data_IF_908640022109
#
_entry.id   IF_908640022109
#
_cell.length_a   1.000
_cell.length_b   1.000
_cell.length_c   1.000
_cell.angle_alpha   90.00
_cell.angle_beta   90.00
_cell.angle_gamma   90.00
#
_symmetry.space_group_name_H-M   'P 1'
#
loop_
_entity.id
_entity.type
_entity.pdbx_description
1 polymer ?
#
# COMPACT_ATOMS: atom_id res chain seq x y z
N UNK A 1 17.09 -5.28 27.52
CA UNK A 1 15.90 -4.68 26.91
C UNK A 1 16.26 -3.01 26.62
N UNK A 2 15.58 -2.76 25.78
CA UNK A 2 15.47 -1.24 25.61
C UNK A 2 14.36 -1.30 25.60
N UNK A 3 14.32 0.20 26.76
CA UNK A 3 13.07 1.14 26.80
C UNK A 3 12.00 0.84 25.68
N UNK A 4 11.00 0.98 25.57
CA UNK A 4 9.53 1.17 24.52
C UNK A 4 9.15 2.11 24.14
N UNK A 5 10.19 3.33 24.95
CA UNK A 5 9.90 4.83 24.51
C UNK A 5 10.96 5.71 24.06
N UNK A 6 12.14 4.86 23.60
CA UNK A 6 13.40 5.87 22.90
C UNK A 6 12.27 6.41 21.91
N UNK A 7 12.96 7.76 22.13
CA UNK A 7 12.89 8.64 20.51
C UNK A 7 13.10 8.05 19.49
N UNK A 8 12.68 7.72 18.51
CA UNK A 8 13.45 6.93 16.98
C UNK A 8 14.36 8.33 17.19
N UNK A 9 15.55 7.44 16.65
CA UNK A 9 16.95 8.50 16.49
C UNK A 9 16.40 8.65 15.13
N UNK A 10 17.11 9.78 14.38
CA UNK A 10 16.80 10.76 13.32
C UNK A 10 16.37 9.92 11.87
N UNK A 11 18.14 8.78 11.54
CA UNK A 11 17.92 7.65 10.59
C UNK A 11 16.45 6.73 11.11
N UNK A 12 15.91 6.05 12.06
CA UNK A 12 14.88 5.47 12.06
C UNK A 12 13.43 5.98 11.97
N UNK A 13 13.20 7.43 12.33
CA UNK A 13 12.26 8.45 11.97
C UNK A 13 12.14 8.85 10.36
N UNK A 14 13.36 8.41 9.93
CA UNK A 14 13.32 9.15 8.14
C UNK A 14 12.89 8.09 7.52
N UNK A 15 13.32 6.40 7.85
CA UNK A 15 12.63 5.35 7.65
C UNK A 15 11.08 5.16 7.79
N UNK A 16 10.83 5.66 8.80
CA UNK A 16 9.10 5.20 9.50
C UNK A 16 8.23 6.59 8.21
N UNK A 17 8.98 7.66 8.50
CA UNK A 17 8.12 8.87 7.42
C UNK A 17 7.52 7.87 6.23
N UNK A 18 8.78 7.34 5.58
CA UNK A 18 8.78 6.86 4.44
C UNK A 18 7.75 5.44 4.30
N UNK A 19 7.10 4.52 5.20
CA UNK A 19 6.60 3.55 5.00
C UNK A 19 4.79 4.10 6.19
N UNK A 20 4.45 5.02 6.73
CA UNK A 20 3.79 6.17 6.83
C UNK A 20 3.28 6.62 5.77
N UNK A 21 3.81 7.30 4.82
CA UNK A 21 3.42 7.76 3.42
C UNK A 21 3.18 6.86 2.63
N UNK A 22 3.70 6.15 2.47
CA UNK A 22 3.37 4.66 1.25
C UNK A 22 2.11 4.08 2.43
N UNK A 23 1.83 3.89 3.16
CA UNK A 23 0.73 3.09 3.75
C UNK A 23 -0.47 4.47 3.98
N UNK A 24 -0.34 5.21 4.20
CA UNK A 24 -1.16 6.87 4.56
C UNK A 24 -1.70 6.65 2.98
N UNK A 25 -1.65 5.90 2.19
CA UNK A 25 -1.54 6.25 0.38
C UNK A 25 -3.27 5.63 0.66
N UNK A 26 -3.25 4.42 1.30
CA UNK A 26 -4.42 3.67 1.26
C UNK A 26 -5.89 4.42 1.69
N UNK A 27 -5.24 5.41 2.74
CA UNK A 27 -6.70 6.28 3.23
C UNK A 27 -7.16 7.28 2.57
N UNK A 28 -6.50 7.33 0.98
CA UNK A 28 -6.69 8.46 0.33
C UNK A 28 -8.60 8.25 -0.45
N UNK A 29 -8.75 9.34 -0.39
CA UNK A 29 -10.91 9.47 -0.73
C UNK A 29 -10.37 8.71 -2.98
N UNK A 30 -9.14 8.79 -3.40
CA UNK A 30 -9.12 8.72 -4.38
C UNK A 30 -8.61 7.08 -4.53
N UNK A 31 -8.85 6.34 -5.90
CA UNK A 31 -8.66 4.77 -5.88
C UNK A 31 -7.06 5.01 -6.17
N UNK A 32 -6.35 4.10 -4.67
CA UNK A 32 -5.43 3.52 -5.06
C UNK A 32 -4.60 2.17 -5.09
N UNK A 33 -5.65 1.44 -5.52
CA UNK A 33 -5.86 -0.22 -5.80
C UNK A 33 -4.53 -0.07 -6.81
N UNK A 34 -4.74 0.88 -8.18
CA UNK A 34 -3.54 0.71 -9.23
C UNK A 34 -2.10 1.05 -8.59
N UNK A 35 -1.98 1.95 -7.08
CA UNK A 35 -0.66 2.51 -7.03
C UNK A 35 -0.54 0.82 -6.08
N UNK A 36 -0.93 0.36 -5.18
CA UNK A 36 -0.45 -0.99 -4.45
C UNK A 36 1.34 -1.57 -5.09
N UNK A 37 1.60 -1.72 -6.22
CA UNK A 37 2.40 -2.22 -6.57
C UNK A 37 3.80 -1.29 -6.17
N UNK A 38 3.95 0.28 -6.17
CA UNK A 38 4.59 1.44 -5.91
C UNK A 38 4.67 1.17 -4.33
N UNK A 39 3.70 0.89 -3.69
CA UNK A 39 3.50 0.86 -2.13
C UNK A 39 4.10 -0.44 -1.42
N UNK A 40 3.83 -1.20 -2.35
CA UNK A 40 4.82 -2.50 -2.26
C UNK A 40 6.33 -2.10 -2.16
N UNK A 41 6.61 -1.62 -3.03
CA UNK A 41 8.05 -1.11 -3.49
C UNK A 41 9.13 -0.65 -2.33
N UNK A 42 7.99 0.45 -1.86
CA UNK A 42 8.26 1.27 -0.69
C UNK A 42 8.53 0.52 0.25
N UNK A 43 7.91 -0.28 0.87
CA UNK A 43 7.68 -0.99 1.98
C UNK A 43 8.74 -2.07 2.29
N UNK A 44 9.32 -2.45 0.84
CA UNK A 44 10.24 -3.40 0.37
C UNK A 44 11.71 -2.54 0.79
N UNK A 45 11.58 -1.62 0.19
CA UNK A 45 13.16 -0.61 0.51
C UNK A 45 13.21 -0.18 1.65
N UNK A 46 12.25 -0.05 2.50
CA UNK A 46 12.39 0.19 3.96
C UNK A 46 13.18 -0.70 4.88
N UNK A 47 13.46 -1.79 4.45
CA UNK A 47 13.92 -2.81 4.93
C UNK A 47 13.65 -3.47 6.34
N UNK A 48 12.31 -3.14 6.68
CA UNK A 48 11.92 -3.44 7.75
C UNK A 48 11.36 -4.88 7.52
N UNK A 49 11.38 -5.40 8.56
CA UNK A 49 10.54 -7.19 8.52
C UNK A 49 8.94 -6.78 8.36
N UNK A 50 8.41 -8.07 8.64
CA UNK A 50 7.02 -8.10 8.79
C UNK A 50 6.58 -7.60 9.63
N UNK A 51 6.65 -8.09 10.94
CA UNK A 51 6.34 -7.85 12.30
C UNK A 51 6.37 -6.42 12.55
N UNK A 52 8.09 -5.61 12.17
CA UNK A 52 7.96 -3.92 12.35
C UNK A 52 6.80 -3.26 11.46
N UNK A 53 6.24 -3.81 9.74
CA UNK A 53 5.23 -3.16 9.04
C UNK A 53 3.88 -3.61 9.82
N UNK A 54 3.87 -4.70 10.79
CA UNK A 54 2.15 -5.20 11.00
C UNK A 54 2.00 -3.75 12.26
N UNK A 55 3.45 -3.75 13.09
CA UNK A 55 3.16 -3.01 14.43
C UNK A 55 2.84 -1.48 13.37
N UNK A 56 4.01 -1.13 12.84
CA UNK A 56 3.19 0.33 11.98
C UNK A 56 2.12 0.53 11.68
N UNK A 57 1.40 -0.62 10.78
CA UNK A 57 -0.08 -0.56 9.79
C UNK A 57 -0.73 -0.35 11.04
N UNK A 58 -1.16 -1.79 11.97
CA UNK A 58 -2.18 -1.40 13.29
C UNK A 58 -1.32 -0.23 14.26
N UNK A 59 -0.87 -0.17 14.91
CA UNK A 59 -0.56 0.82 15.67
C UNK A 59 -0.27 2.31 15.46
N UNK A 60 -0.01 2.60 14.47
CA UNK A 60 0.97 4.24 14.31
C UNK A 60 -0.17 4.64 12.78
N UNK A 61 -0.32 4.08 11.72
CA UNK A 61 -0.89 4.60 10.39
C UNK A 61 -2.38 4.19 10.41
N UNK A 62 -3.12 3.29 11.10
CA UNK A 62 -4.12 3.06 10.75
C UNK A 62 -5.24 3.71 11.66
N UNK A 63 -4.91 3.65 13.24
CA UNK A 63 -5.08 4.98 14.20
C UNK A 63 -5.11 6.35 13.80
N UNK A 64 -4.27 6.17 13.30
CA UNK A 64 -3.87 7.77 12.99
C UNK A 64 -4.90 8.08 12.17
N UNK A 65 -4.76 7.99 10.70
CA UNK A 65 -6.02 7.99 9.72
C UNK A 65 -7.52 7.63 9.76
N UNK A 66 -7.85 7.41 10.45
CA UNK A 66 -8.81 6.07 10.88
C UNK A 66 -10.19 6.91 10.57
N UNK A 67 -9.97 8.27 11.26
CA UNK A 67 -10.53 8.94 11.06
C UNK A 67 -11.14 9.79 9.32
N UNK A 68 -10.69 9.89 8.34
CA UNK A 68 -10.92 9.48 6.72
C UNK A 68 -11.52 9.35 6.20
N UNK A 69 -12.15 7.95 6.92
CA UNK A 69 -12.84 6.71 6.41
C UNK A 69 -14.17 7.09 7.37
N UNK A 70 -14.52 7.86 8.08
CA UNK A 70 -15.32 8.40 8.72
C UNK A 70 -16.31 9.90 8.77
N UNK A 71 -15.30 10.68 7.82
CA UNK A 71 -15.59 12.03 7.83
C UNK A 71 -15.43 12.31 6.54
N UNK A 72 -16.87 12.50 5.94
CA UNK A 72 -17.00 13.49 4.49
C UNK A 72 -16.42 14.80 4.58
N UNK A 73 -14.96 14.43 4.06
CA UNK A 73 -14.13 15.58 4.32
C UNK A 73 -13.81 16.20 2.48
N UNK A 74 -13.95 17.25 2.15
CA UNK A 74 -13.73 18.22 0.57
C UNK A 74 -11.89 17.41 0.65
N UNK A 75 -11.57 17.67 -0.86
CA UNK A 75 -10.29 17.86 -1.13
C UNK A 75 -9.39 17.54 -0.15
N UNK A 76 -9.14 16.00 0.41
CA UNK A 76 -8.20 15.35 0.44
C UNK A 76 -6.62 15.67 -0.62
N UNK A 77 -6.26 16.37 -0.84
CA UNK A 77 -4.98 16.12 -1.43
C UNK A 77 -4.03 15.28 -0.77
N UNK A 78 -3.44 14.90 -1.34
CA UNK A 78 -1.36 14.05 -0.62
C UNK A 78 -1.12 14.51 0.78
N UNK A 79 -1.86 13.88 1.85
CA UNK A 79 -1.02 14.69 2.99
C UNK A 79 0.16 14.86 3.44
N UNK A 80 0.64 16.23 3.45
CA UNK A 80 1.83 16.49 3.99
C UNK A 80 2.24 15.33 5.00
N UNK A 81 3.58 14.80 4.65
CA UNK A 81 4.34 13.91 5.38
C UNK A 81 4.36 14.66 7.04
N UNK A 82 5.01 15.47 7.34
CA UNK A 82 4.97 16.24 8.31
C UNK A 82 3.69 16.61 9.44
N UNK A 83 1.99 16.40 8.53
CA UNK A 83 0.87 16.20 9.21
C UNK A 83 0.90 15.02 9.87
N UNK A 84 1.16 13.99 9.16
CA UNK A 84 0.99 12.52 9.68
C UNK A 84 1.92 11.95 10.71
N UNK A 85 3.40 12.28 10.59
CA UNK A 85 3.75 12.27 11.59
C UNK A 85 3.70 12.87 12.72
N UNK A 86 3.03 14.01 12.80
CA UNK A 86 3.38 15.41 14.06
C UNK A 86 1.56 14.24 15.17
N UNK A 87 0.78 13.79 14.15
CA UNK A 87 -0.25 13.05 14.48
C UNK A 87 -0.20 11.68 15.13
N UNK A 88 0.95 10.83 14.80
CA UNK A 88 1.38 9.74 15.08
C UNK A 88 2.21 9.71 16.09
N UNK A 89 3.11 10.77 16.52
CA UNK A 89 3.88 10.58 17.91
C UNK A 89 3.16 11.17 19.10
N UNK A 90 1.93 12.64 18.67
CA UNK A 90 1.20 13.17 19.86
C UNK A 90 0.71 11.89 19.99
N UNK A 91 0.01 10.50 19.16
CA UNK A 91 -0.92 9.89 19.71
C UNK A 91 -0.25 8.10 20.55
N UNK A 92 1.12 8.57 19.96
CA UNK A 92 2.16 7.52 20.71
C UNK A 92 2.36 8.08 21.71
N UNK A 93 3.03 9.68 22.13
CA UNK A 93 3.11 10.30 23.94
C UNK A 93 1.55 10.01 24.61
N UNK A 94 0.06 10.47 24.04
CA UNK A 94 -0.93 9.99 24.64
C UNK A 94 -1.06 8.27 25.10
N UNK A 95 -0.73 7.66 24.36
CA UNK A 95 -1.02 5.93 24.29
C UNK A 95 -0.14 5.31 25.56
N UNK A 96 1.19 5.73 25.69
CA UNK A 96 1.92 5.72 26.90
C UNK A 96 1.17 5.98 28.36
N UNK A 97 0.92 7.08 28.44
CA UNK A 97 -0.08 7.30 29.54
C UNK A 97 -1.23 6.77 29.56
N UNK A 98 -1.68 6.59 28.60
CA UNK A 98 -3.04 5.75 28.89
C UNK A 98 -2.78 4.16 28.81
N UNK A 99 -2.62 3.49 29.68
CA UNK A 99 -2.24 2.03 29.56
C UNK A 99 -3.71 1.31 29.09
N UNK A 100 -3.08 0.73 27.45
CA UNK A 100 -4.35 -0.41 27.21
C UNK A 100 -5.62 -0.39 27.03
N UNK A 101 -6.47 0.48 26.43
CA UNK A 101 -7.84 0.38 26.22
C UNK A 101 -7.91 -0.82 24.71
N UNK A 102 -8.99 -1.49 25.54
CA UNK A 102 -9.30 -2.79 24.97
C UNK A 102 -10.53 -2.61 23.47
N UNK A 103 -10.96 -1.62 23.52
CA UNK A 103 -11.92 -1.06 22.76
C UNK A 103 -11.08 -0.33 21.37
N UNK A 104 -9.90 -0.08 21.82
CA UNK A 104 -8.91 0.39 20.35
C UNK A 104 -8.97 -0.79 19.23
N UNK A 105 -8.38 -1.76 19.72
CA UNK A 105 -8.24 -3.04 19.26
C UNK A 105 -9.04 -3.56 18.16
N UNK A 106 -10.82 -3.81 18.61
CA UNK A 106 -11.57 -3.85 18.20
C UNK A 106 -12.30 -3.03 17.52
N UNK A 107 -12.19 -1.92 18.01
CA UNK A 107 -12.50 -0.80 16.38
C UNK A 107 -11.54 -0.49 15.41
N UNK A 108 -10.14 -0.95 15.60
CA UNK A 108 -9.03 -0.91 14.90
C UNK A 108 -9.38 -2.05 13.99
N UNK A 109 -10.00 -3.26 14.20
CA UNK A 109 -9.96 -4.36 13.35
C UNK A 109 -11.53 -4.64 12.57
N UNK A 110 -12.31 -3.33 12.89
CA UNK A 110 -13.68 -3.23 12.36
C UNK A 110 -13.91 -2.66 11.41
N UNK A 111 -12.47 -0.87 11.43
CA UNK A 111 -12.49 0.20 10.53
C UNK A 111 -11.47 -0.05 9.60
N UNK A 112 -10.47 -1.15 10.28
CA UNK A 112 -9.47 -1.17 8.51
C UNK A 112 -9.93 -2.16 7.64
N UNK A 113 -11.07 -2.91 8.11
CA UNK A 113 -11.47 -3.77 7.44
C UNK A 113 -11.99 -3.86 5.60
N UNK A 114 -11.98 -1.99 5.29
CA UNK A 114 -11.77 -1.52 4.59
C UNK A 114 -10.89 -1.46 3.65
N UNK A 115 -9.85 -1.07 3.97
CA UNK A 115 -8.29 -1.11 3.78
C UNK A 115 -7.21 -2.37 4.30
N UNK A 116 -7.69 -3.08 4.50
CA UNK A 116 -6.87 -4.96 4.85
C UNK A 116 -6.85 -5.57 3.96
N UNK A 117 -7.70 -5.60 2.84
CA UNK A 117 -7.79 -6.49 1.61
C UNK A 117 -6.35 -5.67 0.97
N UNK A 118 -5.97 -3.90 0.83
CA UNK A 118 -5.03 -3.65 -0.16
C UNK A 118 -3.98 -3.53 0.67
N UNK A 119 -4.12 -3.54 2.23
CA UNK A 119 -3.02 -3.87 2.32
C UNK A 119 -2.25 -5.20 2.57
N UNK A 120 -3.09 -5.91 2.95
CA UNK A 120 -2.62 -7.61 2.31
C UNK A 120 -1.99 -7.85 0.78
N UNK A 121 -2.69 -6.98 -0.02
CA UNK A 121 -2.22 -7.45 -1.53
C UNK A 121 -0.76 -6.70 -0.97
N UNK A 122 -0.38 -5.31 -0.84
CA UNK A 122 0.30 -4.49 -0.58
C UNK A 122 1.62 -5.18 0.06
N UNK A 123 1.33 -6.21 1.05
CA UNK A 123 1.92 -7.09 1.51
C UNK A 123 2.81 -8.55 0.92
N UNK A 124 1.46 -9.15 0.26
CA UNK A 124 1.69 -10.07 -0.84
C UNK A 124 2.83 -9.51 -2.04
N UNK A 125 2.60 -8.65 -2.64
CA UNK A 125 3.02 -8.09 -3.77
C UNK A 125 4.66 -7.78 -3.27
N UNK A 126 5.05 -6.86 -1.95
CA UNK A 126 6.22 -6.88 -0.97
C UNK A 126 7.09 -7.85 -0.83
N UNK A 127 6.33 -9.38 -0.84
CA UNK A 127 7.10 -10.34 -0.64
C UNK A 127 7.36 -11.34 -1.85
N UNK A 128 6.96 -10.94 -2.97
CA UNK A 128 6.90 -11.31 -4.82
C UNK A 128 8.54 -10.37 -5.11
N UNK A 129 8.19 -9.32 -4.22
CA UNK A 129 9.60 -8.00 -4.69
C UNK A 129 10.92 -8.63 -4.52
N UNK A 130 10.94 -9.30 -2.83
CA UNK A 130 11.76 -9.51 -1.62
C UNK A 130 12.31 -10.60 -2.54
N UNK A 131 11.66 -11.51 -3.41
CA UNK A 131 12.21 -12.70 -4.17
C UNK A 131 12.90 -12.47 -5.29
N UNK A 132 12.80 -11.37 -5.47
CA UNK A 132 13.77 -10.69 -6.21
C UNK A 132 15.22 -9.83 -5.87
N UNK A 133 16.53 -10.06 -7.17
CA UNK A 133 17.53 -9.34 -6.93
C UNK A 133 17.40 -8.03 -6.70
N UNK A 134 17.78 -6.86 -6.19
CA UNK A 134 17.28 -5.63 -5.71
C UNK A 134 17.27 -4.73 -6.85
N UNK A 135 18.25 -4.63 -7.40
CA UNK A 135 18.18 -4.03 -8.60
C UNK A 135 16.81 -4.22 -9.89
N UNK A 136 16.16 -5.51 -9.53
CA UNK A 136 15.28 -6.23 -10.75
C UNK A 136 13.57 -5.45 -10.04
N UNK A 137 14.20 -4.72 -8.36
CA UNK A 137 12.87 -4.77 -7.35
C UNK A 137 11.48 -3.49 -8.30
N UNK A 138 12.87 -2.32 -8.42
CA UNK A 138 11.75 -1.07 -9.20
C UNK A 138 11.21 -1.18 -10.77
N UNK A 139 12.46 -2.43 -11.52
CA UNK A 139 11.82 -2.59 -12.88
C UNK A 139 10.59 -3.70 -12.63
N UNK A 140 10.24 -4.48 -11.91
CA UNK A 140 9.49 -5.34 -11.09
C UNK A 140 7.65 -4.25 -10.96
N UNK A 141 7.80 -3.79 -10.28
CA UNK A 141 6.68 -2.67 -9.56
C UNK A 141 6.46 -1.64 -10.56
N UNK A 142 7.35 -1.19 -11.49
CA UNK A 142 6.65 -0.27 -12.52
C UNK A 142 5.79 -1.22 -13.42
N UNK A 143 6.46 -2.42 -13.67
CA UNK A 143 5.57 -3.30 -14.30
C UNK A 143 4.29 -3.55 -14.22
N UNK A 144 4.03 -4.17 -12.91
CA UNK A 144 3.08 -4.61 -12.03
C UNK A 144 2.21 -3.18 -11.71
N UNK A 145 2.30 -2.23 -11.61
CA UNK A 145 2.16 -0.71 -11.34
C UNK A 145 0.67 -0.74 -13.15
N UNK A 146 2.09 -0.77 -14.06
CA UNK A 146 0.91 -0.96 -15.20
C UNK A 146 -0.51 -1.08 -15.45
N UNK A 147 0.03 -2.45 -15.24
CA UNK A 147 -1.06 -3.68 -15.53
C UNK A 147 -2.03 -3.47 -14.52
N UNK A 148 -1.80 -3.22 -12.86
CA UNK A 148 -2.52 -2.99 -12.18
C UNK A 148 -3.61 -1.67 -12.68
N UNK A 149 -2.72 -0.47 -13.06
CA UNK A 149 -3.29 0.81 -13.90
C UNK A 149 -4.49 0.17 -14.91
N UNK A 150 -4.03 -1.03 -15.88
CA UNK A 150 -4.81 -1.04 -16.82
C UNK A 150 -5.69 -2.22 -16.79
N UNK A 151 -6.00 -2.75 -15.32
CA UNK A 151 -6.10 -3.79 -14.62
C UNK A 151 -7.62 -2.67 -14.07
N UNK A 152 -7.54 -1.80 -12.60
CA UNK A 152 -8.65 -1.43 -12.42
C UNK A 152 -9.17 -0.11 -13.81
N UNK A 153 -8.37 0.64 -14.23
CA UNK A 153 -8.94 2.09 -14.93
C UNK A 153 -8.68 1.14 -16.19
N UNK A 154 -9.37 0.07 -17.20
CA UNK A 154 -9.29 0.07 -18.60
C UNK A 154 -9.72 1.03 -19.66
N UNK A 155 -10.67 2.17 -18.88
CA UNK A 155 -10.91 3.21 -19.52
C UNK A 155 -9.28 4.32 -19.83
N UNK A 156 -8.38 4.25 -19.17
CA UNK A 156 -7.68 4.94 -19.40
C UNK A 156 -6.37 3.98 -20.83
N UNK A 157 -5.82 5.10 -21.38
CA UNK A 157 -5.16 5.00 -22.15
C UNK A 157 -3.44 4.06 -21.83
N UNK A 158 -3.00 2.63 -22.26
CA UNK A 158 -2.05 1.86 -21.90
C UNK A 158 -0.53 3.32 -21.68
N UNK A 159 -0.01 2.56 -21.04
CA UNK A 159 1.50 3.72 -20.24
C UNK A 159 2.19 3.38 -21.57
N UNK A 160 3.48 4.08 -21.84
CA UNK A 160 3.99 4.04 -22.61
C UNK A 160 4.90 2.75 -22.95
N UNK A 161 5.11 1.62 -23.50
CA UNK A 161 5.56 0.87 -23.95
C UNK A 161 6.46 0.46 -22.56
N UNK A 162 6.20 -0.84 -22.30
CA UNK A 162 7.08 -1.64 -20.83
C UNK A 162 8.27 -2.42 -22.39
N UNK A 163 9.27 -2.29 -21.75
CA UNK A 163 10.48 -2.94 -22.88
C UNK A 163 10.73 -4.35 -22.36
N UNK A 164 9.62 -4.92 -21.88
CA UNK A 164 9.63 -6.34 -21.71
C UNK A 164 8.78 -7.02 -22.54
N UNK A 165 9.50 -8.37 -23.43
CA UNK A 165 8.43 -8.91 -24.46
C UNK A 165 7.00 -9.49 -23.72
N UNK A 166 5.98 -9.56 -24.51
CA UNK A 166 4.76 -10.16 -24.58
C UNK A 166 4.56 -11.24 -23.80
N UNK A 167 5.76 -12.22 -23.68
CA UNK A 167 5.75 -13.75 -23.27
C UNK A 167 6.45 -13.51 -21.59
N UNK A 168 6.81 -12.66 -21.65
CA UNK A 168 7.42 -12.19 -20.27
C UNK A 168 6.27 -11.56 -19.47
N UNK A 169 5.53 -10.55 -19.86
CA UNK A 169 4.33 -10.09 -19.34
C UNK A 169 3.89 -11.21 -19.19
N UNK A 170 3.01 -11.61 -19.91
CA UNK A 170 2.24 -12.66 -19.89
C UNK A 170 2.26 -13.64 -18.44
N UNK A 171 3.59 -14.17 -18.43
CA UNK A 171 4.71 -14.96 -17.23
C UNK A 171 4.10 -13.62 -15.65
N UNK A 172 4.64 -12.95 -15.66
CA UNK A 172 4.15 -11.69 -15.06
C UNK A 172 2.31 -11.04 -14.61
N UNK A 173 1.97 -11.58 -15.29
CA UNK A 173 0.40 -10.88 -15.44
C UNK A 173 -0.04 -12.45 -14.59
N UNK A 174 0.21 -13.65 -15.02
CA UNK A 174 -0.67 -14.87 -14.12
C UNK A 174 -0.10 -14.74 -12.75
N UNK A 175 0.96 -14.21 -12.34
CA UNK A 175 1.39 -14.43 -11.15
C UNK A 175 0.88 -12.90 -10.28
N UNK A 176 0.62 -11.58 -10.91
CA UNK A 176 0.64 -10.70 -10.18
C UNK A 176 -1.30 -11.46 -10.29
N UNK A 177 -2.17 -11.50 -11.19
CA UNK A 177 -3.72 -11.05 -11.40
C UNK A 177 -4.02 -11.64 -9.83
N UNK A 178 -3.92 -12.63 -9.41
CA UNK A 178 -4.59 -13.50 -8.34
C UNK A 178 -4.67 -12.58 -6.58
N UNK A 179 -3.68 -11.52 -6.93
CA UNK A 179 -3.36 -10.83 -6.00
C UNK A 179 -4.45 -9.74 -5.94
N UNK A 180 -4.47 -9.18 -7.31
CA UNK A 180 -5.60 -7.82 -7.32
C UNK A 180 -6.70 -8.32 -7.65
N UNK A 181 -7.01 -9.67 -8.40
CA UNK A 181 -8.53 -10.08 -9.01
C UNK A 181 -9.47 -9.68 -7.00
N UNK A 182 -9.29 -10.30 -6.20
CA UNK A 182 -10.37 -10.30 -5.07
C UNK A 182 -10.34 -8.68 -4.61
N UNK A 183 -9.77 -7.61 -4.96
CA UNK A 183 -9.75 -6.40 -5.15
C UNK A 183 -11.04 -5.69 -5.81
N UNK A 184 -11.19 -6.41 -6.86
CA UNK A 184 -12.49 -5.78 -7.95
C UNK A 184 -13.67 -5.85 -6.95
N UNK A 185 -14.44 -4.01 -7.48
CA UNK A 185 -15.96 -4.10 -6.71
C UNK A 185 -16.63 -5.06 -7.85
N UNK A 186 -17.49 -5.08 -6.76
CA UNK A 186 -19.07 -5.59 -7.65
C UNK A 186 -19.28 -5.10 -8.85
N UNK A 187 -19.21 -3.77 -8.86
CA UNK A 187 -19.78 -3.01 -10.35
C UNK A 187 -18.83 -3.19 -11.47
N UNK A 188 -17.59 -3.73 -11.65
CA UNK A 188 -16.41 -3.76 -12.21
C UNK A 188 -16.66 -5.20 -12.72
N UNK A 189 -16.20 -5.03 -13.83
CA UNK A 189 -16.33 -6.32 -14.76
C UNK A 189 -15.04 -7.08 -15.03
N UNK A 190 -14.89 -8.10 -14.35
CA UNK A 190 -13.75 -8.83 -14.61
C UNK A 190 -13.07 -9.12 -16.03
N UNK A 191 -13.51 -9.65 -17.08
CA UNK A 191 -13.33 -9.86 -18.48
C UNK A 191 -12.47 -8.31 -18.54
N UNK A 192 -13.45 -7.47 -19.07
CA UNK A 192 -13.24 -6.09 -19.26
C UNK A 192 -11.57 -5.86 -18.76
N UNK A 193 -11.55 -5.93 -17.32
CA UNK A 193 -10.43 -5.63 -17.00
C UNK A 193 -9.17 -6.26 -16.86
N UNK A 194 -9.62 -7.97 -17.01
CA UNK A 194 -8.62 -9.04 -18.04
C UNK A 194 -8.16 -8.28 -19.40
N UNK A 195 -8.98 -8.11 -20.14
CA UNK A 195 -8.97 -7.82 -21.47
C UNK A 195 -8.11 -6.42 -21.78
N UNK A 196 -8.33 -5.43 -20.96
CA UNK A 196 -7.41 -4.17 -20.79
C UNK A 196 -5.77 -4.61 -20.84
N UNK A 197 -5.53 -5.62 -20.36
CA UNK A 197 -4.39 -5.82 -19.16
C UNK A 197 -3.89 -6.86 -20.73
N UNK A 198 -4.67 -7.79 -21.24
CA UNK A 198 -4.08 -8.65 -22.21
C UNK A 198 -3.67 -7.60 -23.69
N UNK A 199 -4.51 -6.67 -23.72
CA UNK A 199 -4.16 -5.59 -24.51
C UNK A 199 -2.76 -5.18 -24.77
N UNK A 200 -2.90 -4.20 -23.56
CA UNK A 200 -1.09 -4.45 -23.04
C UNK A 200 0.21 -4.89 -23.16
N UNK A 201 -0.42 -6.36 -22.79
CA UNK A 201 0.66 -7.14 -22.98
C UNK A 201 0.95 -7.58 -24.85
N UNK A 202 -0.17 -7.24 -25.75
CA UNK A 202 0.00 -7.60 -27.16
C UNK A 202 0.72 -5.97 -27.93
N UNK A 203 0.74 -4.87 -27.06
CA UNK A 203 1.28 -3.69 -27.60
C UNK A 203 2.92 -4.13 -27.75
N UNK A 204 3.40 -5.09 -26.83
CA UNK A 204 5.04 -5.50 -26.23
C UNK A 204 5.20 -6.37 -27.13
#
# INVERSE_FOLDING_TARGET
MPLPHAPFTPAQLAVRRRVWDALGELFLDTDTRPSLPLIAHRLAESGLDEDALGEIWHEEVTPALLFNLTLVAGEWAYFESDFLEQRIVRRRAVRHRLRRWSLSALMQRVWSREVEPAYAAAMRLRSGLLALPDAERSARAAVWHGMARAYFWPELPPLPTCPASAATLTTVWADLEPTLRPLLLKSENLERSGQAVLALISLA
#
